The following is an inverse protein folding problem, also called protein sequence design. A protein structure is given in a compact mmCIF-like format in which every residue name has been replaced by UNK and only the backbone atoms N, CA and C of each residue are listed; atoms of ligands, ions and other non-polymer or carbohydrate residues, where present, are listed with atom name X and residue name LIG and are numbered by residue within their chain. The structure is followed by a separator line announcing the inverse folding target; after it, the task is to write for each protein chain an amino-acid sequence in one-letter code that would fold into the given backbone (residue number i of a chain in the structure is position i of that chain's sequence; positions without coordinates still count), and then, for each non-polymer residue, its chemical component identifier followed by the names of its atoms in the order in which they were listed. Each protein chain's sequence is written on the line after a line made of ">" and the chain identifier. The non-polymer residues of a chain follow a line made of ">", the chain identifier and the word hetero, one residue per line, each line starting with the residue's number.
data_IF_284776784713
#
_entry.id   IF_284776784713
#
_cell.length_a   1.000
_cell.length_b   1.000
_cell.length_c   1.000
_cell.angle_alpha   90.00
_cell.angle_beta   90.00
_cell.angle_gamma   90.00
#
_symmetry.space_group_name_H-M   'P 1'
#
loop_
_entity.id
_entity.type
_entity.pdbx_description
1 polymer ?
#
# COMPACT_ATOMS: atom_id res chain seq x y z
N UNK A 1 21.45 -20.63 0.62
CA UNK A 1 22.29 -19.75 1.38
C UNK A 1 21.20 -19.83 2.80
N UNK A 2 21.06 -19.97 4.18
CA UNK A 2 20.19 -20.18 5.12
C UNK A 2 19.65 -19.05 5.58
N UNK A 3 18.94 -18.60 5.94
CA UNK A 3 18.47 -17.51 6.91
C UNK A 3 18.92 -17.63 7.97
N UNK A 4 19.48 -16.94 9.24
CA UNK A 4 20.06 -17.21 10.59
C UNK A 4 19.07 -17.58 11.22
N UNK A 5 19.25 -18.37 11.89
CA UNK A 5 18.39 -19.14 12.97
C UNK A 5 17.54 -18.36 13.48
N UNK A 6 16.97 -17.53 13.63
CA UNK A 6 16.03 -16.66 14.09
C UNK A 6 15.43 -15.51 12.93
N UNK A 7 15.52 -15.43 11.82
CA UNK A 7 14.89 -14.59 10.69
C UNK A 7 13.73 -15.38 9.97
N UNK A 8 12.47 -14.45 10.03
CA UNK A 8 11.62 -14.93 8.96
C UNK A 8 11.15 -13.86 8.42
N UNK A 9 10.51 -14.25 7.11
CA UNK A 9 9.79 -13.15 6.03
C UNK A 9 8.21 -13.94 6.37
N UNK A 10 7.45 -13.25 6.40
CA UNK A 10 6.00 -13.19 6.49
C UNK A 10 5.32 -11.82 6.05
N UNK A 11 4.08 -12.08 5.60
CA UNK A 11 2.87 -11.06 5.57
C UNK A 11 2.35 -10.50 7.25
N UNK A 12 2.61 -9.35 6.68
CA UNK A 12 2.36 -8.71 8.42
C UNK A 12 0.36 -8.01 8.32
N UNK A 13 -0.13 -9.20 9.39
CA UNK A 13 -1.35 -8.91 8.99
C UNK A 13 -1.87 -8.20 10.64
N UNK A 14 -0.92 -8.66 11.49
CA UNK A 14 -1.20 -7.79 12.73
C UNK A 14 0.01 -7.17 13.56
N UNK A 15 0.16 -6.25 14.30
CA UNK A 15 1.54 -5.45 14.65
C UNK A 15 1.40 -5.12 15.79
N UNK A 16 2.14 -5.17 17.09
CA UNK A 16 2.38 -4.83 17.90
C UNK A 16 2.80 -3.45 17.69
N UNK A 17 2.80 -2.82 19.35
CA UNK A 17 3.20 -1.00 18.95
C UNK A 17 4.62 -1.29 19.01
N UNK A 18 5.99 -2.01 19.36
CA UNK A 18 6.80 -2.11 19.40
C UNK A 18 7.52 -2.84 18.01
N UNK A 19 6.50 -3.21 16.94
CA UNK A 19 6.92 -3.27 15.39
C UNK A 19 6.14 -2.32 14.21
N UNK A 20 5.43 -1.22 15.03
CA UNK A 20 5.21 -0.40 14.64
C UNK A 20 6.17 1.06 14.76
N UNK A 21 6.73 0.81 16.11
CA UNK A 21 8.16 1.42 16.10
C UNK A 21 9.16 1.37 15.06
N UNK A 22 9.71 0.18 14.64
CA UNK A 22 10.41 -0.36 14.28
C UNK A 22 10.33 -0.15 12.70
N UNK A 23 9.12 -0.44 12.03
CA UNK A 23 8.51 0.10 10.61
C UNK A 23 8.55 1.81 10.65
N UNK A 24 8.05 2.58 11.67
CA UNK A 24 8.45 3.63 11.98
C UNK A 24 10.19 4.26 11.38
N UNK A 25 11.11 3.46 12.35
CA UNK A 25 12.87 3.94 11.97
C UNK A 25 12.85 3.26 10.81
N UNK A 26 12.11 2.29 10.05
CA UNK A 26 12.94 2.12 8.53
C UNK A 26 12.18 2.89 7.36
N UNK A 27 11.36 3.85 7.78
CA UNK A 27 10.65 4.75 6.90
C UNK A 27 11.52 5.62 7.18
N UNK A 28 11.77 6.18 8.38
CA UNK A 28 12.76 7.25 8.40
C UNK A 28 14.13 6.85 7.96
N UNK A 29 14.44 5.94 7.80
CA UNK A 29 16.02 5.29 6.98
C UNK A 29 15.72 5.64 5.18
N UNK A 30 14.09 5.10 4.99
CA UNK A 30 13.90 4.94 3.39
C UNK A 30 13.64 6.40 2.90
N UNK A 31 13.55 7.41 3.85
CA UNK A 31 13.07 8.78 3.55
C UNK A 31 13.11 9.97 4.61
N UNK A 32 13.90 11.24 5.06
CA UNK A 32 13.66 11.67 5.83
C UNK A 32 12.30 12.61 5.59
N UNK A 33 11.33 12.47 4.23
CA UNK A 33 10.35 13.28 4.41
C UNK A 33 8.91 12.64 4.54
N UNK A 34 9.03 11.24 5.00
CA UNK A 34 8.51 10.22 5.28
C UNK A 34 8.10 10.64 6.75
N UNK A 35 6.19 11.41 7.21
CA UNK A 35 6.06 11.14 8.28
C UNK A 35 4.45 9.67 8.37
N UNK A 36 5.52 8.75 8.72
CA UNK A 36 4.61 7.52 9.10
C UNK A 36 3.96 7.82 10.17
N UNK A 37 2.98 7.08 10.18
CA UNK A 37 1.64 6.88 10.93
C UNK A 37 0.75 5.69 11.26
N UNK A 38 0.16 5.54 12.20
CA UNK A 38 -0.79 4.03 12.27
C UNK A 38 -1.83 4.23 11.65
N UNK A 39 -2.33 4.98 11.27
CA UNK A 39 -3.41 5.70 10.40
C UNK A 39 -2.82 5.08 8.58
N UNK A 40 -1.69 5.26 8.50
CA UNK A 40 -0.89 4.63 7.24
C UNK A 40 -1.08 3.58 7.41
N UNK A 41 -0.32 3.01 8.30
CA UNK A 41 -0.17 1.43 8.39
C UNK A 41 -1.58 1.16 8.33
N UNK A 42 -2.39 1.35 8.94
CA UNK A 42 -4.13 0.64 9.36
C UNK A 42 -4.52 0.53 7.79
N UNK A 43 -4.50 1.56 6.93
CA UNK A 43 -4.85 1.61 5.41
C UNK A 43 -4.42 0.61 4.80
N UNK A 44 -2.62 0.52 4.98
CA UNK A 44 -2.20 -0.68 4.20
C UNK A 44 -2.64 -2.11 4.21
N UNK A 45 -2.75 -2.23 5.66
CA UNK A 45 -3.02 -3.64 6.22
C UNK A 45 -4.68 -4.35 6.09
N UNK A 46 -5.48 -2.44 6.12
CA UNK A 46 -6.93 -3.08 5.68
C UNK A 46 -7.44 -3.07 3.82
N UNK A 47 -6.51 -2.70 3.02
CA UNK A 47 -6.89 -2.95 1.82
C UNK A 47 -6.53 -4.58 1.41
N UNK A 48 -7.29 -4.79 0.76
CA UNK A 48 -6.90 -6.71 0.22
C UNK A 48 -6.06 -6.42 -1.16
N UNK A 49 -5.81 -5.35 -1.77
CA UNK A 49 -4.76 -5.01 -2.86
C UNK A 49 -3.36 -4.63 -2.41
N UNK A 50 -2.82 -4.73 -0.82
CA UNK A 50 -2.21 -3.61 -0.33
C UNK A 50 -1.22 -4.72 0.68
N UNK A 51 0.11 -5.75 0.39
CA UNK A 51 0.45 -6.84 0.94
C UNK A 51 1.87 -6.57 1.21
N UNK A 52 1.84 -6.06 2.73
CA UNK A 52 3.07 -5.29 3.75
C UNK A 52 3.80 -6.87 4.18
N UNK A 53 5.14 -7.09 3.35
CA UNK A 53 6.06 -8.07 3.89
C UNK A 53 7.07 -7.68 4.62
N UNK A 54 7.51 -8.15 5.67
CA UNK A 54 8.61 -8.25 6.48
C UNK A 54 9.41 -9.15 7.00
N UNK A 55 10.54 -8.46 7.29
CA UNK A 55 11.56 -9.48 7.82
C UNK A 55 11.69 -9.35 9.41
N UNK A 56 11.44 -10.26 9.73
CA UNK A 56 11.44 -10.67 11.76
C UNK A 56 13.02 -11.09 11.83
N UNK A 57 13.71 -10.67 12.61
CA UNK A 57 14.31 -10.83 13.43
C UNK A 57 13.69 -10.89 15.31
N UNK A 58 13.64 -12.51 15.42
CA UNK A 58 12.44 -12.21 16.67
C UNK A 58 11.18 -11.68 16.53
N UNK A 59 11.18 -10.75 17.70
CA UNK A 59 9.98 -10.10 17.36
C UNK A 59 10.23 -8.93 16.87
N UNK A 60 11.37 -8.22 16.56
CA UNK A 60 11.64 -7.13 15.51
C UNK A 60 11.53 -7.00 14.13
N UNK A 61 10.77 -5.82 13.70
CA UNK A 61 11.02 -5.95 12.21
C UNK A 61 12.21 -5.12 11.83
N UNK A 62 13.44 -6.36 10.81
CA UNK A 62 14.09 -5.56 10.67
C UNK A 62 14.29 -5.03 8.98
N UNK A 63 12.81 -5.38 8.40
CA UNK A 63 13.20 -5.03 6.63
C UNK A 63 11.40 -5.07 6.39
N UNK A 64 11.23 -4.34 5.46
CA UNK A 64 10.14 -4.36 4.45
C UNK A 64 9.69 -4.03 3.55
N UNK A 65 8.79 -4.55 2.51
CA UNK A 65 8.48 -4.24 0.99
C UNK A 65 6.53 -4.44 1.14
N UNK A 66 6.18 -3.40 0.33
CA UNK A 66 4.41 -3.51 0.18
C UNK A 66 4.75 -3.91 -1.11
N UNK A 67 4.00 -4.66 -1.26
CA UNK A 67 3.17 -5.30 -3.05
C UNK A 67 1.94 -4.62 -3.13
N UNK A 68 1.62 -3.97 -3.97
CA UNK A 68 0.35 -3.31 -4.45
C UNK A 68 -0.23 -3.57 -5.73
N UNK A 69 -1.16 -4.49 -5.84
CA UNK A 69 -2.34 -5.12 -6.57
C UNK A 69 -2.96 -3.88 -7.39
N UNK A 70 -3.00 -3.37 -8.79
CA UNK A 70 -4.01 -2.95 -9.25
C UNK A 70 -4.08 -3.41 -10.51
N UNK A 71 -6.15 -2.93 -10.79
CA UNK A 71 -5.81 -3.20 -12.24
C UNK A 71 -6.43 -1.95 -13.34
N UNK A 72 -6.08 -2.31 -14.66
CA UNK A 72 -6.24 -1.36 -15.36
C UNK A 72 -7.19 -2.22 -16.97
N UNK A 73 -8.04 -1.48 -17.66
CA UNK A 73 -8.10 -1.84 -18.68
C UNK A 73 -7.06 -2.72 -19.34
N UNK A 74 -5.74 -2.62 -19.64
CA UNK A 74 -4.59 -3.36 -20.12
C UNK A 74 -4.01 -4.66 -19.06
N UNK A 75 -4.88 -4.48 -18.15
CA UNK A 75 -4.67 -5.86 -17.15
C UNK A 75 -4.22 -5.66 -15.81
N UNK A 76 -4.11 -6.42 -15.00
CA UNK A 76 -3.21 -6.61 -13.95
C UNK A 76 -1.90 -6.00 -13.72
N UNK A 77 -1.70 -5.60 -12.56
CA UNK A 77 -0.45 -4.90 -12.48
C UNK A 77 -0.38 -4.47 -11.09
N UNK A 78 1.02 -4.69 -10.73
CA UNK A 78 1.53 -4.58 -9.35
C UNK A 78 2.77 -3.68 -9.05
N UNK A 79 2.89 -3.05 -8.05
CA UNK A 79 4.18 -1.90 -7.72
C UNK A 79 4.61 -2.59 -6.30
N UNK A 80 6.09 -2.33 -6.57
CA UNK A 80 6.64 -2.94 -5.26
C UNK A 80 7.23 -1.49 -4.45
N UNK A 81 6.72 -1.25 -3.05
CA UNK A 81 6.78 0.10 -2.85
C UNK A 81 7.59 -0.63 -1.49
N UNK A 82 8.46 1.06 -1.09
CA UNK A 82 9.07 0.90 0.09
C UNK A 82 9.65 -0.23 0.69
N UNK A 83 10.37 -0.52 -0.42
CA UNK A 83 11.46 -1.95 0.07
C UNK A 83 12.89 -1.14 0.92
N UNK A 84 12.78 -1.71 2.09
CA UNK A 84 13.86 -0.85 3.12
C UNK A 84 14.17 -2.43 3.87
N UNK A 85 15.71 -2.48 4.15
CA UNK A 85 16.21 -2.83 4.99
C UNK A 85 16.90 -2.26 6.15
N UNK A 86 16.71 -2.40 7.26
CA UNK A 86 17.64 -1.38 8.38
C UNK A 86 19.34 -1.68 8.10
N UNK A 87 19.69 -0.61 8.26
CA UNK A 87 21.01 -0.19 7.90
C UNK A 87 21.85 -1.35 8.67
N UNK A 88 21.72 -1.40 10.10
CA UNK A 88 22.18 -2.50 10.82
C UNK A 88 21.99 -3.83 10.35
N UNK A 89 21.69 -3.98 9.34
CA UNK A 89 21.20 -5.57 8.70
C UNK A 89 21.85 -5.70 7.18
N UNK A 90 22.50 -4.20 6.97
CA UNK A 90 23.18 -4.28 5.05
C UNK A 90 24.29 -5.32 5.22
N UNK A 91 24.53 -6.22 4.12
CA UNK A 91 25.53 -6.81 3.60
C UNK A 91 25.23 -8.37 4.15
N UNK A 92 23.84 -8.53 4.68
CA UNK A 92 23.69 -10.21 4.88
C UNK A 92 22.50 -10.31 3.90
N UNK A 93 22.54 -9.73 2.38
CA UNK A 93 22.03 -10.00 1.65
C UNK A 93 20.02 -10.27 2.10
N UNK A 94 19.64 -9.54 2.93
CA UNK A 94 18.16 -9.94 3.44
C UNK A 94 17.39 -8.91 2.43
N UNK A 95 18.00 -7.86 1.50
CA UNK A 95 17.19 -7.51 0.58
C UNK A 95 16.76 -8.09 -0.50
N UNK A 96 17.52 -8.80 -0.74
CA UNK A 96 17.81 -10.42 -1.78
C UNK A 96 16.03 -11.00 -1.29
N UNK A 97 16.48 -11.44 -0.13
CA UNK A 97 15.57 -12.59 -0.01
C UNK A 97 14.06 -12.04 0.16
N UNK A 98 14.31 -10.93 0.64
CA UNK A 98 12.64 -10.02 0.78
C UNK A 98 11.95 -10.00 -0.50
N UNK A 99 12.86 -9.15 -1.71
CA UNK A 99 12.41 -9.61 -3.18
C UNK A 99 12.50 -10.58 -3.52
N UNK A 100 12.73 -11.79 -3.45
CA UNK A 100 12.66 -13.09 -4.10
C UNK A 100 11.37 -13.43 -3.72
N UNK A 101 10.80 -13.21 -1.96
CA UNK A 101 9.72 -13.67 -1.42
C UNK A 101 8.66 -12.84 -1.92
N UNK A 102 8.25 -11.68 -2.28
CA UNK A 102 7.58 -10.62 -2.52
C UNK A 102 7.30 -11.46 -4.00
N UNK A 103 8.29 -11.67 -4.89
CA UNK A 103 8.30 -11.76 -6.22
C UNK A 103 7.55 -13.34 -6.46
N UNK A 104 7.98 -14.17 -5.20
CA UNK A 104 7.16 -15.44 -5.20
C UNK A 104 5.29 -15.62 -4.56
N UNK A 105 5.34 -14.40 -4.14
CA UNK A 105 3.69 -14.10 -3.39
C UNK A 105 3.22 -13.85 -4.73
N UNK A 106 3.47 -12.61 -5.31
CA UNK A 106 2.85 -12.30 -6.82
C UNK A 106 2.62 -13.17 -7.66
N UNK A 107 2.96 -14.57 -7.58
CA UNK A 107 2.39 -15.57 -8.47
C UNK A 107 1.20 -15.96 -8.82
N UNK A 108 0.45 -15.74 -6.84
CA UNK A 108 -0.53 -15.78 -7.28
C UNK A 108 -1.13 -15.11 -7.35
N UNK A 109 -1.23 -14.02 -8.10
CA UNK A 109 -1.89 -12.80 -9.12
C UNK A 109 -1.47 -13.00 -10.81
N UNK A 110 -1.02 -13.98 -10.83
CA UNK A 110 -0.25 -14.06 -12.28
C UNK A 110 -1.62 -14.20 -13.11
N UNK A 111 -1.66 -13.95 -14.66
CA UNK A 111 -0.47 -13.07 -15.45
C UNK A 111 -0.24 -11.51 -14.20
N UNK A 112 0.62 -11.39 -14.31
CA UNK A 112 0.82 -9.85 -13.23
C UNK A 112 2.01 -9.32 -13.96
N UNK A 113 2.05 -7.93 -14.24
CA UNK A 113 3.49 -7.12 -14.24
C UNK A 113 3.46 -6.46 -13.20
N UNK A 114 5.00 -6.82 -12.78
CA UNK A 114 5.21 -6.05 -11.15
C UNK A 114 6.47 -4.97 -12.10
N UNK A 115 6.24 -3.71 -10.89
CA UNK A 115 6.89 -2.47 -11.31
C UNK A 115 7.56 -2.25 -9.96
N UNK A 116 8.34 -1.13 -10.33
CA UNK A 116 8.62 -0.45 -8.99
C UNK A 116 9.56 0.58 -9.72
N UNK A 117 9.81 1.94 -8.58
CA UNK A 117 10.82 2.87 -8.82
C UNK A 117 11.81 2.65 -8.10
N UNK A 118 12.99 3.77 -8.46
CA UNK A 118 14.24 3.19 -7.62
C UNK A 118 15.00 4.79 -7.89
N UNK A 119 15.66 5.48 -6.84
CA UNK A 119 16.21 6.96 -7.33
C UNK A 119 17.43 6.13 -7.34
N UNK A 120 18.23 6.48 -8.99
CA UNK A 120 19.49 6.28 -9.78
C UNK A 120 20.88 6.07 -8.40
N UNK A 121 20.91 6.57 -7.69
CA UNK A 121 21.54 7.32 -6.22
C UNK A 121 22.12 5.59 -5.79
N UNK A 122 20.68 4.93 -5.60
CA UNK A 122 20.70 3.53 -4.51
C UNK A 122 21.12 2.80 -5.36
N UNK A 123 22.26 2.48 -5.85
CA UNK A 123 23.42 1.95 -6.41
C UNK A 123 23.09 0.63 -6.07
N UNK A 124 23.37 -0.03 -5.57
CA UNK A 124 23.03 -1.43 -4.20
C UNK A 124 21.70 -1.78 -4.96
N UNK A 125 20.66 -1.05 -4.48
CA UNK A 125 19.48 -1.58 -4.79
C UNK A 125 18.93 -1.71 -6.63
N UNK A 126 19.33 -0.55 -7.29
CA UNK A 126 19.18 -0.72 -8.35
C UNK A 126 20.18 -1.97 -9.29
N UNK A 127 21.25 -2.62 -8.76
CA UNK A 127 21.87 -3.76 -9.30
C UNK A 127 21.28 -4.94 -9.01
N UNK A 128 20.65 -5.02 -7.54
CA UNK A 128 19.77 -5.93 -6.59
C UNK A 128 18.82 -6.62 -8.38
N UNK A 129 17.61 -5.22 -8.07
CA UNK A 129 16.83 -5.18 -9.23
C UNK A 129 16.82 -6.04 -10.40
N UNK A 130 18.09 -5.44 -10.94
CA UNK A 130 18.09 -6.25 -12.17
C UNK A 130 19.01 -7.56 -12.16
N UNK A 131 19.30 -7.77 -10.69
CA UNK A 131 19.89 -9.11 -10.83
C UNK A 131 18.92 -9.86 -10.54
N UNK A 132 17.61 -9.63 -10.22
CA UNK A 132 16.52 -10.11 -10.14
C UNK A 132 15.40 -10.84 -11.68
N UNK A 133 15.63 -9.72 -12.64
CA UNK A 133 15.48 -10.11 -14.06
C UNK A 133 14.40 -8.55 -14.17
N UNK A 134 14.55 -8.08 -13.01
CA UNK A 134 14.18 -6.19 -13.50
C UNK A 134 14.75 -5.62 -14.22
N UNK A 135 13.55 -5.31 -15.85
CA UNK A 135 14.72 -4.37 -16.85
C UNK A 135 14.22 -2.79 -16.44
N UNK A 136 15.39 -2.19 -16.83
CA UNK A 136 15.42 -0.80 -16.74
C UNK A 136 14.58 -0.39 -17.78
N UNK A 137 13.36 0.45 -17.93
CA UNK A 137 12.23 0.73 -18.93
C UNK A 137 12.88 2.20 -18.84
N UNK A 138 12.48 2.76 -20.30
CA UNK A 138 13.10 4.15 -20.94
C UNK A 138 11.68 4.72 -21.40
N UNK A 139 11.36 5.23 -20.08
CA UNK A 139 10.03 5.99 -20.18
C UNK A 139 10.09 7.11 -19.11
N UNK A 140 9.84 7.99 -18.84
CA UNK A 140 9.58 8.90 -18.44
C UNK A 140 8.89 8.45 -16.71
N UNK A 141 8.73 8.83 -15.65
CA UNK A 141 8.13 8.97 -14.35
C UNK A 141 7.79 10.38 -14.14
N UNK A 142 6.31 10.47 -13.57
CA UNK A 142 5.70 12.14 -13.49
C UNK A 142 5.12 12.37 -12.12
N UNK A 143 5.51 12.90 -11.28
CA UNK A 143 4.65 12.96 -9.79
C UNK A 143 4.24 14.55 -9.36
N UNK A 144 2.77 14.45 -9.18
CA UNK A 144 2.24 15.51 -8.86
C UNK A 144 2.11 15.59 -7.47
N UNK A 145 1.77 16.42 -6.70
CA UNK A 145 1.28 16.24 -5.26
C UNK A 145 -0.40 17.02 -4.96
N UNK A 146 -1.29 16.49 -5.10
CA UNK A 146 -2.74 16.89 -4.59
C UNK A 146 -2.93 17.27 -3.36
N UNK A 147 -2.53 18.52 -2.91
CA UNK A 147 -2.44 18.84 -1.16
C UNK A 147 -4.37 19.10 -0.73
N UNK A 148 -4.52 18.73 -0.01
CA UNK A 148 -6.33 19.23 0.54
C UNK A 148 -6.68 20.40 0.16
N UNK A 149 -5.73 21.51 -0.19
CA UNK A 149 -6.36 23.01 -0.20
C UNK A 149 -7.14 23.19 -1.36
N UNK A 150 -6.29 21.96 -2.23
CA UNK A 150 -6.93 21.87 -3.95
C UNK A 150 -7.98 20.85 -4.16
N UNK A 151 -8.83 19.86 -3.33
CA UNK A 151 -9.60 18.64 -3.39
C UNK A 151 -10.98 19.19 -2.71
N UNK A 152 -11.01 20.10 -1.99
CA UNK A 152 -12.11 20.28 -0.97
C UNK A 152 -13.38 20.39 -1.76
N UNK A 153 -13.44 21.28 -2.91
CA UNK A 153 -14.97 21.54 -4.11
C UNK A 153 -15.05 20.10 -4.63
N UNK A 154 -14.05 19.76 -5.64
CA UNK A 154 -14.15 18.70 -6.87
C UNK A 154 -14.72 17.50 -6.26
N UNK A 155 -13.86 17.12 -5.89
CA UNK A 155 -13.83 15.58 -5.11
C UNK A 155 -15.07 15.45 -4.18
N UNK A 156 -15.40 16.50 -3.42
CA UNK A 156 -16.77 16.57 -2.27
C UNK A 156 -17.55 16.14 -2.99
N UNK A 157 -17.53 17.10 -4.28
CA UNK A 157 -19.13 16.99 -5.09
C UNK A 157 -19.18 15.77 -6.07
N UNK A 158 -18.26 15.13 -6.71
CA UNK A 158 -17.79 13.94 -7.23
C UNK A 158 -18.42 13.12 -6.39
N UNK A 159 -17.75 12.62 -4.97
CA UNK A 159 -18.24 11.96 -3.73
C UNK A 159 -19.77 12.03 -3.68
N UNK A 160 -20.12 13.33 -3.24
CA UNK A 160 -21.65 13.36 -2.90
C UNK A 160 -22.72 12.75 -4.52
N UNK A 161 -22.24 13.24 -6.07
CA UNK A 161 -22.71 12.37 -6.54
C UNK A 161 -22.84 11.08 -6.90
N UNK A 162 -21.78 10.66 -6.29
CA UNK A 162 -21.54 9.01 -6.38
C UNK A 162 -22.43 8.15 -5.72
N UNK A 163 -22.57 9.06 -4.13
CA UNK A 163 -23.24 8.60 -2.49
C UNK A 163 -24.94 8.40 -3.72
N UNK A 164 -24.97 9.41 -3.78
CA UNK A 164 -26.40 9.60 -4.48
C UNK A 164 -26.93 8.59 -5.47
N UNK A 165 -26.02 8.91 -6.03
CA UNK A 165 -26.41 7.33 -7.62
C UNK A 165 -26.49 5.85 -6.83
N UNK A 166 -25.50 5.51 -5.63
CA UNK A 166 -25.39 4.33 -5.23
C UNK A 166 -26.74 4.02 -4.17
N UNK A 167 -27.15 5.28 -3.40
CA UNK A 167 -28.55 5.50 -3.01
C UNK A 167 -30.00 5.13 -3.63
N UNK A 168 -29.67 6.07 -4.81
CA UNK A 168 -30.80 5.88 -6.20
C UNK A 168 -30.90 4.29 -6.72
N UNK A 169 -29.28 3.74 -7.09
CA UNK A 169 -29.53 2.29 -7.47
C UNK A 169 -30.01 1.56 -6.61
N UNK A 170 -29.90 1.44 -5.38
CA UNK A 170 -29.87 0.27 -3.62
C UNK A 170 -31.81 0.87 -3.89
N UNK A 171 -32.23 1.55 -4.28
CA UNK A 171 -33.45 1.72 -4.03
C UNK A 171 -34.56 1.50 -5.23
N UNK A 172 -33.93 1.53 -6.64
CA UNK A 172 -34.54 1.53 -7.53
C UNK A 172 -34.07 -0.27 -7.92
N UNK A 173 -33.45 -1.20 -6.86
CA UNK A 173 -33.23 -2.40 -7.24
C UNK A 173 -34.52 -2.91 -5.65
N UNK A 174 -35.13 -2.29 -4.99
CA UNK A 174 -36.01 -2.62 -4.01
C UNK A 174 -35.20 -2.79 -2.38
N UNK A 175 -34.78 -2.41 -2.58
CA UNK A 175 -33.61 -1.97 -1.59
C UNK A 175 -34.10 -1.26 -0.46
N UNK A 176 -35.09 -1.50 0.42
CA UNK A 176 -35.17 -0.20 1.36
C UNK A 176 -34.86 -0.13 3.13
N UNK A 177 -33.51 -0.92 3.43
CA UNK A 177 -32.91 -0.56 4.26
C UNK A 177 -32.02 0.57 4.23
N UNK A 178 -31.55 1.06 5.44
CA UNK A 178 -30.53 2.28 5.77
C UNK A 178 -29.69 2.09 5.33
N UNK A 179 -29.11 2.92 4.22
CA UNK A 179 -27.82 3.19 3.62
C UNK A 179 -26.41 3.36 4.85
N UNK A 180 -25.72 2.58 5.13
CA UNK A 180 -25.02 3.36 6.80
C UNK A 180 -24.12 4.00 5.66
N UNK A 181 -23.12 4.67 6.20
CA UNK A 181 -21.96 5.14 6.19
C UNK A 181 -20.69 4.12 5.95
N UNK A 182 -20.98 2.80 6.86
CA UNK A 182 -19.92 1.89 6.64
C UNK A 182 -20.29 1.19 5.45
N UNK A 183 -21.50 0.86 4.84
CA UNK A 183 -22.10 0.38 3.51
C UNK A 183 -21.22 1.02 2.43
N UNK A 184 -21.70 2.79 2.51
CA UNK A 184 -21.10 3.45 1.41
C UNK A 184 -19.38 3.70 1.58
N UNK A 185 -18.60 3.29 2.45
CA UNK A 185 -17.30 3.28 2.54
C UNK A 185 -17.11 2.01 1.76
N UNK A 186 -17.67 1.03 1.83
CA UNK A 186 -16.83 -0.32 1.34
C UNK A 186 -17.68 -0.57 -0.35
N UNK A 187 -18.57 0.15 -0.29
CA UNK A 187 -18.88 0.32 -1.58
C UNK A 187 -18.42 1.01 -3.17
N UNK A 188 -17.87 2.04 -1.98
CA UNK A 188 -17.36 2.72 -2.97
C UNK A 188 -15.44 2.91 -2.66
N UNK A 189 -15.04 2.37 -1.87
CA UNK A 189 -13.98 2.44 -1.42
C UNK A 189 -13.40 3.43 -1.13
N UNK A 190 -13.84 4.40 0.02
CA UNK A 190 -13.64 5.53 0.40
C UNK A 190 -13.56 5.28 2.04
N UNK A 191 -12.37 6.10 2.61
CA UNK A 191 -12.17 6.04 3.85
C UNK A 191 -13.73 6.40 4.72
N UNK A 192 -14.18 5.53 5.89
CA UNK A 192 -14.87 5.94 6.42
C UNK A 192 -15.31 7.66 7.25
N UNK A 193 -14.62 7.99 7.65
CA UNK A 193 -14.56 9.22 8.20
C UNK A 193 -14.86 10.18 7.32
N UNK A 194 -14.31 10.03 5.53
CA UNK A 194 -15.15 10.87 4.52
C UNK A 194 -16.07 10.90 4.39
N UNK A 195 -16.67 9.71 4.30
CA UNK A 195 -18.18 9.33 3.37
C UNK A 195 -18.68 9.68 5.12
N UNK A 196 -18.75 9.21 5.99
CA UNK A 196 -19.44 10.04 7.70
C UNK A 196 -19.44 11.85 7.17
N UNK A 197 -18.68 12.60 7.09
CA UNK A 197 -18.66 13.67 6.88
C UNK A 197 -19.40 14.14 5.56
N UNK A 198 -18.98 13.60 4.55
CA UNK A 198 -19.88 14.10 3.11
C UNK A 198 -21.32 13.76 3.54
N UNK A 199 -21.67 12.87 4.09
CA UNK A 199 -23.30 12.24 4.22
C UNK A 199 -23.87 12.84 5.21
N UNK A 200 -23.31 13.40 6.03
CA UNK A 200 -23.72 14.53 7.43
C UNK A 200 -24.02 15.85 6.46
N UNK A 201 -22.73 16.02 5.71
CA UNK A 201 -23.29 17.63 5.12
C UNK A 201 -24.23 17.28 4.10
N UNK A 202 -24.39 15.75 3.20
CA UNK A 202 -25.73 16.01 3.05
C UNK A 202 -27.27 15.56 3.48
N UNK A 203 -27.48 15.88 4.29
CA UNK A 203 -28.22 15.88 5.41
C UNK A 203 -28.80 13.94 5.68
N UNK A 204 -28.17 13.11 5.20
CA UNK A 204 -28.13 11.62 4.93
C UNK A 204 -27.88 11.20 6.36
N UNK A 205 -29.09 10.72 7.29
CA UNK A 205 -29.29 10.07 8.51
C UNK A 205 -28.40 8.62 8.90
#
# INVERSE_FOLDING_TARGET
>A
MTIKDNMEIQELLYYTQAQFEDLKQLMSELSDRVNFTQSDLMLVLRDCNCHLYVILDGEHIVGCATLCIFHSPTGTKASIEDVVVSSAYHGQHLGKQLMEYVMEQAKAFAPIELHLTSNPMRVAANKLYQSLGFQKKETNCYQMTISESATNSSYTDSLKQSITYLIGKERAEGNLEPITPLYVSRMLNVPLEVVEKCMKEMGIK
#
